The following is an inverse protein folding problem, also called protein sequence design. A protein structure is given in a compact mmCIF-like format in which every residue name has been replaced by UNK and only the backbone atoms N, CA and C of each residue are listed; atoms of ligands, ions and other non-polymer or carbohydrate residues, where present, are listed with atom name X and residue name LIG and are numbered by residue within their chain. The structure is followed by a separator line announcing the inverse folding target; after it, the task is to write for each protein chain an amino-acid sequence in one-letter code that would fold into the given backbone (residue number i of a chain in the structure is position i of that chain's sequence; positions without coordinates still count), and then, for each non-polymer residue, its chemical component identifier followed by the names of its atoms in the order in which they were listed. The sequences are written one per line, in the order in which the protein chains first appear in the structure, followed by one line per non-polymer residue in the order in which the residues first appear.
data_IF_300721710501
#
_entry.id   IF_300721710501
#
_cell.length_a   1.000
_cell.length_b   1.000
_cell.length_c   1.000
_cell.angle_alpha   90.00
_cell.angle_beta   90.00
_cell.angle_gamma   90.00
#
_symmetry.space_group_name_H-M   'P 1'
#
loop_
_entity.id
_entity.type
_entity.pdbx_description
1 polymer ?
#
# COMPACT_ATOMS: atom_id res chain seq x y z
N UNK A 1 -22.11 16.89 39.34
CA UNK A 1 -20.76 17.59 38.92
C UNK A 1 -19.65 15.49 39.04
N UNK A 2 -19.49 14.99 38.00
CA UNK A 2 -19.90 15.05 36.31
C UNK A 2 -18.54 13.76 36.10
N UNK A 3 -18.90 13.50 35.01
CA UNK A 3 -18.25 12.23 34.21
C UNK A 3 -17.41 11.17 34.33
N UNK A 4 -17.08 9.81 34.14
CA UNK A 4 -17.78 9.52 32.45
C UNK A 4 -17.54 8.12 32.58
N UNK A 5 -18.19 7.45 31.61
CA UNK A 5 -18.39 6.33 31.56
C UNK A 5 -17.05 5.56 30.58
N UNK A 6 -15.91 4.73 30.60
CA UNK A 6 -15.65 4.39 29.45
C UNK A 6 -15.71 2.61 29.94
N UNK A 7 -16.62 2.96 28.03
CA UNK A 7 -16.85 1.42 27.47
C UNK A 7 -15.85 1.11 26.64
N UNK A 8 -15.26 0.45 27.23
CA UNK A 8 -14.05 -0.72 26.87
C UNK A 8 -14.45 -1.52 26.30
N UNK A 9 -15.18 -1.82 25.01
CA UNK A 9 -15.26 -3.24 24.08
C UNK A 9 -14.20 -3.97 24.03
N UNK A 10 -13.34 -4.38 24.96
CA UNK A 10 -11.95 -5.07 24.69
C UNK A 10 -12.27 -6.76 24.10
N UNK A 11 -13.22 -6.36 22.83
CA UNK A 11 -12.61 -8.00 22.39
C UNK A 11 -11.45 -8.43 21.83
N UNK A 12 -11.05 -9.11 23.09
CA UNK A 12 -10.06 -9.73 22.51
C UNK A 12 -10.10 -11.41 21.74
N UNK A 13 -9.83 -11.51 20.33
CA UNK A 13 -9.70 -12.22 19.15
C UNK A 13 -8.37 -12.33 19.30
N UNK A 14 -8.12 -13.47 18.82
CA UNK A 14 -7.09 -14.41 18.50
C UNK A 14 -6.53 -13.75 16.57
N UNK A 15 -5.67 -13.01 17.05
CA UNK A 15 -5.52 -12.47 15.88
C UNK A 15 -3.88 -13.30 14.95
N UNK A 16 -4.20 -14.39 13.90
CA UNK A 16 -3.52 -14.60 13.72
C UNK A 16 -2.24 -13.98 13.54
N UNK A 17 -0.79 -14.23 13.69
CA UNK A 17 0.95 -13.93 13.90
C UNK A 17 1.05 -13.36 12.49
N UNK A 18 0.49 -13.58 11.47
CA UNK A 18 0.80 -13.26 9.39
C UNK A 18 -0.09 -12.01 9.53
N UNK A 19 -0.77 -11.52 10.24
CA UNK A 19 -1.06 -9.72 10.02
C UNK A 19 -0.59 -8.73 11.16
N UNK A 20 0.47 -9.04 11.72
CA UNK A 20 0.54 -8.09 12.50
C UNK A 20 2.20 -7.67 11.53
N UNK A 21 2.25 -7.51 10.16
CA UNK A 21 3.42 -6.74 10.42
C UNK A 21 3.63 -5.42 10.45
N UNK A 22 4.43 -4.97 11.63
CA UNK A 22 5.10 -3.32 12.14
C UNK A 22 4.75 -2.80 10.83
N UNK A 23 4.28 -1.96 10.55
CA UNK A 23 3.94 -1.04 9.53
C UNK A 23 5.43 0.29 9.60
N UNK A 24 6.18 -0.03 10.53
CA UNK A 24 7.27 0.74 10.98
C UNK A 24 8.71 0.08 10.99
N UNK A 25 8.71 -0.85 10.71
CA UNK A 25 9.74 -1.50 9.89
C UNK A 25 10.15 -0.80 8.23
N UNK A 26 11.26 0.08 8.27
CA UNK A 26 11.84 0.24 7.14
C UNK A 26 11.96 -0.86 6.20
N UNK A 27 12.46 -1.98 6.94
CA UNK A 27 12.73 -3.54 6.23
C UNK A 27 11.79 -3.87 5.16
N UNK A 28 10.51 -3.98 5.79
CA UNK A 28 9.07 -4.43 4.92
C UNK A 28 9.42 -4.43 3.46
N UNK A 29 9.88 -5.64 2.82
CA UNK A 29 9.63 -5.32 1.43
C UNK A 29 8.23 -4.78 0.57
N UNK A 30 8.01 -4.29 -0.57
CA UNK A 30 7.09 -4.25 -1.00
C UNK A 30 6.18 -4.96 -1.18
N UNK A 31 6.79 -6.56 -0.83
CA UNK A 31 6.17 -7.59 -1.43
C UNK A 31 5.40 -8.15 -0.06
N UNK A 32 5.73 -7.74 0.91
CA UNK A 32 4.81 -7.62 2.13
C UNK A 32 3.82 -6.67 2.88
N UNK A 33 3.82 -5.70 1.94
CA UNK A 33 2.57 -4.52 2.29
C UNK A 33 1.07 -5.31 2.26
N UNK A 34 0.41 -4.60 2.80
CA UNK A 34 -1.08 -5.04 2.87
C UNK A 34 -1.93 -4.96 1.47
N UNK A 35 -1.17 -3.78 1.25
CA UNK A 35 -1.44 -3.11 -0.94
C UNK A 35 -1.23 -3.43 -1.73
N UNK A 36 -0.12 -4.47 -1.36
CA UNK A 36 0.84 -5.15 -2.69
C UNK A 36 -0.15 -6.34 -3.06
N UNK A 37 -0.01 -6.54 -4.47
CA UNK A 37 -0.52 -7.59 -5.13
C UNK A 37 0.06 -7.62 -6.42
N UNK A 38 0.16 -8.69 -6.73
CA UNK A 38 0.80 -9.64 -7.81
C UNK A 38 -0.40 -9.91 -9.08
N UNK A 39 -1.11 -9.60 -8.80
CA UNK A 39 -2.47 -9.77 -9.99
C UNK A 39 -1.90 -8.60 -11.10
N UNK A 40 -2.86 -9.69 -12.34
CA UNK A 40 -2.51 -8.52 -13.87
C UNK A 40 -3.25 -7.38 -13.37
N UNK A 41 -2.97 -6.39 -14.07
CA UNK A 41 -3.29 -4.69 -14.47
C UNK A 41 -4.90 -4.60 -14.20
N UNK A 42 -5.54 -5.69 -15.21
CA UNK A 42 -6.67 -5.71 -15.52
C UNK A 42 -7.63 -5.91 -14.44
N UNK A 43 -7.00 -7.40 -13.57
CA UNK A 43 -8.03 -7.55 -12.35
C UNK A 43 -7.48 -6.61 -11.51
N UNK A 44 -6.33 -5.70 -11.01
CA UNK A 44 -6.49 -5.14 -10.23
C UNK A 44 -7.27 -3.47 -10.43
N UNK A 45 -7.35 -3.01 -11.94
CA UNK A 45 -8.10 -1.83 -12.52
C UNK A 45 -9.69 -2.41 -11.95
N UNK A 46 -10.08 -3.81 -12.20
CA UNK A 46 -11.48 -3.71 -11.93
C UNK A 46 -11.72 -3.84 -10.45
N UNK A 47 -10.66 -4.30 -9.76
CA UNK A 47 -11.05 -4.32 -7.90
C UNK A 47 -11.15 -3.29 -7.83
N UNK A 48 -9.98 -2.20 -8.09
CA UNK A 48 -10.18 -0.46 -7.84
C UNK A 48 -11.60 0.24 -8.15
N UNK A 49 -12.05 -0.06 -9.52
CA UNK A 49 -13.09 0.55 -9.92
C UNK A 49 -14.33 -0.26 -9.10
N UNK A 50 -14.15 -1.36 -8.54
CA UNK A 50 -15.36 -1.50 -7.48
C UNK A 50 -15.71 -0.94 -6.11
N UNK A 51 -14.28 -0.73 -6.09
CA UNK A 51 -14.28 -0.26 -4.53
C UNK A 51 -14.61 1.63 -4.70
N UNK A 52 -13.99 2.16 -3.93
CA UNK A 52 -14.23 4.01 -3.66
C UNK A 52 -13.68 4.93 -4.33
N UNK A 53 -13.70 5.47 -3.93
CA UNK A 53 -12.33 6.93 -3.98
C UNK A 53 -11.96 6.93 -3.69
N UNK A 54 -10.04 7.09 -3.99
CA UNK A 54 -9.04 7.03 -2.59
C UNK A 54 -8.43 5.45 -2.56
N UNK A 55 -9.00 4.28 -2.88
CA UNK A 55 -8.23 3.35 -3.05
C UNK A 55 -6.75 3.36 -4.14
N UNK A 56 -6.23 2.99 -3.27
CA UNK A 56 -4.82 2.21 -3.94
C UNK A 56 -4.35 0.73 -3.35
N UNK A 57 -3.11 0.58 -4.48
CA UNK A 57 -2.96 -0.33 -4.13
C UNK A 57 -1.32 -0.58 -5.43
N UNK A 58 -0.36 -1.32 -4.66
CA UNK A 58 0.87 -1.25 -5.01
C UNK A 58 1.49 -3.00 -5.93
N UNK A 59 1.65 -3.20 -7.36
CA UNK A 59 1.80 -4.14 -8.00
C UNK A 59 3.81 -4.36 -8.45
N UNK A 60 4.07 -5.16 -8.74
CA UNK A 60 5.15 -5.55 -9.54
C UNK A 60 5.36 -4.85 -10.87
N UNK A 61 6.21 -3.88 -11.49
CA UNK A 61 6.00 -3.73 -13.05
C UNK A 61 6.21 -4.95 -13.74
N UNK A 62 5.55 -5.31 -14.56
CA UNK A 62 5.65 -6.38 -15.60
C UNK A 62 6.69 -6.24 -16.76
N UNK A 63 7.47 -4.90 -16.59
CA UNK A 63 8.29 -4.51 -17.82
C UNK A 63 9.50 -4.27 -17.06
N UNK A 64 9.65 -3.72 -16.06
CA UNK A 64 11.06 -3.71 -14.86
C UNK A 64 10.87 -5.04 -13.97
N UNK A 65 11.34 -5.92 -13.72
CA UNK A 65 11.60 -6.78 -12.74
C UNK A 65 11.98 -6.29 -11.41
N UNK A 66 12.10 -5.16 -11.16
CA UNK A 66 13.04 -4.54 -9.89
C UNK A 66 12.21 -2.78 -10.11
N UNK A 67 10.75 -2.74 -10.63
CA UNK A 67 9.92 -1.85 -10.64
C UNK A 67 8.97 -1.83 -10.28
N UNK A 68 8.19 -1.23 -8.94
CA UNK A 68 6.97 -1.42 -8.94
C UNK A 68 5.80 -0.75 -9.82
N UNK A 69 4.65 -0.64 -9.41
CA UNK A 69 3.65 0.03 -9.88
C UNK A 69 2.37 0.37 -9.01
N UNK A 70 2.49 1.74 -8.30
CA UNK A 70 1.16 2.16 -7.86
C UNK A 70 0.15 2.53 -8.44
N UNK A 71 -1.03 1.58 -8.39
CA UNK A 71 -2.43 2.30 -8.98
C UNK A 71 -3.06 3.01 -7.99
N UNK A 72 -3.93 4.27 -8.51
CA UNK A 72 -4.92 5.19 -7.52
C UNK A 72 -6.21 5.07 -8.46
N UNK A 73 -7.29 4.82 -7.60
CA UNK A 73 -8.57 5.33 -8.15
C UNK A 73 -8.70 6.58 -7.53
N UNK A 74 -8.96 7.36 -8.08
CA UNK A 74 -9.31 8.73 -8.26
C UNK A 74 -11.02 9.19 -8.59
N UNK A 75 -11.38 8.27 -8.31
CA UNK A 75 -12.67 7.95 -9.22
C UNK A 75 -13.40 8.29 -10.60
N UNK A 76 -12.39 8.86 -11.10
CA UNK A 76 -12.83 9.33 -12.36
C UNK A 76 -12.21 8.79 -13.49
N UNK A 77 -10.88 8.34 -12.88
CA UNK A 77 -10.11 6.90 -13.81
C UNK A 77 -8.95 6.16 -12.82
N UNK A 78 -8.54 5.39 -13.18
CA UNK A 78 -7.49 4.71 -12.35
C UNK A 78 -5.97 5.60 -12.74
N UNK A 79 -5.28 6.04 -12.11
CA UNK A 79 -4.02 6.77 -11.92
C UNK A 79 -2.93 5.99 -11.60
N UNK A 80 -1.61 5.64 -12.79
CA UNK A 80 -0.80 4.82 -12.41
C UNK A 80 0.76 5.55 -12.40
N UNK A 81 1.39 5.54 -11.16
CA UNK A 81 2.61 5.85 -11.14
C UNK A 81 3.43 4.49 -11.28
N UNK A 82 4.60 4.78 -11.95
CA UNK A 82 5.32 4.20 -12.01
C UNK A 82 6.70 4.06 -10.91
N UNK A 83 7.13 3.51 -9.99
CA UNK A 83 7.76 3.32 -8.67
C UNK A 83 9.35 2.75 -8.89
N UNK A 84 10.39 3.63 -9.25
CA UNK A 84 11.81 2.55 -10.21
C UNK A 84 12.10 2.85 -8.42
N UNK A 85 13.26 1.48 -8.74
CA UNK A 85 14.17 1.50 -7.49
C UNK A 85 15.32 2.17 -8.21
N UNK A 86 16.27 2.84 -7.51
CA UNK A 86 17.42 3.68 -7.72
C UNK A 86 18.49 2.61 -7.14
N UNK A 87 19.60 2.75 -7.69
CA UNK A 87 21.09 2.11 -7.45
C UNK A 87 21.57 2.22 -5.58
N UNK A 88 20.56 3.46 -5.13
CA UNK A 88 20.73 3.49 -3.73
C UNK A 88 20.31 2.61 -3.47
N UNK A 89 19.23 2.21 -3.52
CA UNK A 89 17.86 0.87 -3.40
C UNK A 89 16.82 1.99 -2.95
N UNK A 90 16.99 2.99 -2.67
CA UNK A 90 15.72 3.88 -2.40
C UNK A 90 14.72 3.86 -3.67
N UNK A 91 13.20 4.33 -3.51
CA UNK A 91 12.32 4.46 -4.29
C UNK A 91 11.73 5.60 -5.24
N UNK A 92 12.34 6.08 -6.32
CA UNK A 92 11.74 7.43 -7.15
C UNK A 92 9.95 6.82 -7.90
N UNK A 93 10.02 7.79 -7.78
CA UNK A 93 8.33 8.25 -7.98
C UNK A 93 7.89 9.82 -8.41
N UNK A 94 7.85 9.84 -9.95
CA UNK A 94 7.30 11.09 -10.65
C UNK A 94 8.93 11.98 -10.22
N UNK A 95 10.14 11.99 -10.19
CA UNK A 95 10.71 12.33 -10.07
C UNK A 95 11.48 12.84 -8.79
N UNK A 96 10.46 12.29 -7.90
CA UNK A 96 10.66 12.55 -6.27
C UNK A 96 11.12 11.30 -5.96
N UNK A 97 12.22 10.97 -4.76
CA UNK A 97 13.26 9.94 -4.08
C UNK A 97 12.73 9.66 -3.23
N UNK A 98 12.23 8.57 -2.47
CA UNK A 98 11.46 8.09 -0.87
C UNK A 98 12.36 6.96 -0.59
N UNK A 99 13.01 6.67 0.90
CA UNK A 99 13.76 5.81 1.30
C UNK A 99 12.53 4.54 1.33
N UNK A 100 11.56 4.59 1.25
CA UNK A 100 10.60 2.97 1.22
C UNK A 100 9.53 3.28 0.69
N UNK A 101 8.62 2.87 0.27
CA UNK A 101 7.26 2.47 -0.41
C UNK A 101 6.22 3.49 0.58
N UNK A 102 6.60 2.62 1.33
CA UNK A 102 5.36 3.36 2.91
C UNK A 102 5.56 4.99 2.52
N UNK A 103 6.35 5.45 2.36
CA UNK A 103 7.23 7.08 2.73
C UNK A 103 6.24 7.59 1.63
N UNK A 104 5.67 6.87 0.27
CA UNK A 104 5.31 7.59 -1.07
C UNK A 104 3.73 7.85 -0.45
N UNK A 105 3.15 6.89 0.45
CA UNK A 105 1.82 6.92 0.33
C UNK A 105 1.41 7.70 1.07
N UNK A 106 1.77 7.85 2.51
CA UNK A 106 1.97 8.94 3.34
C UNK A 106 1.67 10.48 3.17
#
# INVERSE_FOLDING_TARGET
MGMGETGKNGKSGLVAVQLTVPLNDKNVKPEELPYFHDEPINVLTQRLTQYTDGCYLLRHSFVQSSSYTLMVNIGEHIEKFQIKRTTDGNFEIDGQIFATIPDIIE
#
